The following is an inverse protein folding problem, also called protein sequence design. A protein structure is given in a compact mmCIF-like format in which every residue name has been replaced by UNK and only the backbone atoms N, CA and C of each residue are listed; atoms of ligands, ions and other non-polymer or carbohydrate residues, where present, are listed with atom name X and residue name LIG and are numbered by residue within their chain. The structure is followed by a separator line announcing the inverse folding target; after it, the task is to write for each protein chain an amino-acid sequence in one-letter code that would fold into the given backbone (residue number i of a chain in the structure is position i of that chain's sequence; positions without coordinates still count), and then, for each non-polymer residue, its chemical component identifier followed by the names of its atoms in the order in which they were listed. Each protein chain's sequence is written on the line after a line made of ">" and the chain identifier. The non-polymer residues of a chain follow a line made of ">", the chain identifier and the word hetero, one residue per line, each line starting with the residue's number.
data_IF_126120428497
#
_entry.id   IF_126120428497
#
_cell.length_a   1.000
_cell.length_b   1.000
_cell.length_c   1.000
_cell.angle_alpha   90.00
_cell.angle_beta   90.00
_cell.angle_gamma   90.00
#
_symmetry.space_group_name_H-M   'P 1'
#
loop_
_entity.id
_entity.type
_entity.pdbx_description
1 polymer ?
#
# COMPACT_ATOMS: atom_id res chain seq x y z
N UNK A 1 24.61 -15.91 62.26
CA UNK A 1 24.86 -15.78 60.13
C UNK A 1 23.35 -16.27 59.72
N UNK A 2 22.50 -16.81 60.06
CA UNK A 2 20.95 -16.90 59.50
C UNK A 2 20.32 -15.34 59.39
N UNK A 3 20.38 -14.72 59.98
CA UNK A 3 19.94 -13.03 59.90
C UNK A 3 21.11 -12.36 58.62
N UNK A 4 21.70 -12.55 58.54
CA UNK A 4 22.44 -11.79 57.30
C UNK A 4 22.16 -12.14 55.69
N UNK A 5 21.80 -13.53 56.04
CA UNK A 5 20.99 -14.12 54.43
C UNK A 5 20.53 -13.85 54.15
N UNK A 6 19.55 -13.81 55.06
CA UNK A 6 17.77 -13.21 54.26
C UNK A 6 18.20 -11.25 54.11
N UNK A 7 19.17 -10.93 54.52
CA UNK A 7 19.06 -9.19 53.56
C UNK A 7 20.15 -9.13 52.94
N UNK A 8 20.68 -10.43 52.30
CA UNK A 8 21.33 -10.77 51.17
C UNK A 8 20.25 -10.61 50.17
N UNK A 9 19.61 -12.01 50.22
CA UNK A 9 18.50 -12.27 49.36
C UNK A 9 17.01 -10.90 48.79
N UNK A 10 17.09 -9.95 50.18
CA UNK A 10 16.26 -9.02 49.87
C UNK A 10 16.90 -7.60 48.83
N UNK A 11 18.33 -7.99 48.63
CA UNK A 11 19.06 -7.04 48.25
C UNK A 11 19.40 -7.25 46.35
N UNK A 12 19.25 -8.52 46.28
CA UNK A 12 19.30 -9.02 44.45
C UNK A 12 17.83 -9.65 43.97
N UNK A 13 16.75 -8.74 44.26
CA UNK A 13 15.79 -8.26 44.04
C UNK A 13 15.24 -7.17 43.48
N UNK A 14 16.09 -6.16 43.30
CA UNK A 14 15.70 -4.96 42.65
C UNK A 14 16.19 -4.69 41.42
N UNK A 15 16.27 -5.38 40.53
CA UNK A 15 16.33 -5.49 39.42
C UNK A 15 14.72 -5.38 38.47
N UNK A 16 14.30 -4.49 38.33
CA UNK A 16 12.86 -4.16 37.69
C UNK A 16 13.58 -4.08 36.72
N UNK A 17 13.21 -5.57 36.13
CA UNK A 17 12.85 -6.16 34.58
C UNK A 17 12.17 -4.97 33.98
N UNK A 18 12.58 -3.97 33.72
CA UNK A 18 11.64 -3.06 32.75
C UNK A 18 11.23 -3.36 31.60
N UNK A 19 10.61 -4.66 31.30
CA UNK A 19 10.46 -4.67 29.95
C UNK A 19 9.96 -3.71 29.06
N UNK A 20 10.48 -2.73 28.57
CA UNK A 20 10.49 -1.52 27.91
C UNK A 20 10.22 -1.99 26.90
N UNK A 21 8.83 -1.82 26.09
CA UNK A 21 8.26 -1.72 25.23
C UNK A 21 9.27 -1.07 24.43
N UNK A 22 9.78 -1.34 23.45
CA UNK A 22 10.70 -0.28 22.66
C UNK A 22 10.03 0.70 22.28
N UNK A 23 10.53 2.05 22.43
CA UNK A 23 9.66 3.47 22.38
C UNK A 23 8.90 3.08 20.80
N UNK A 24 7.96 3.99 20.64
CA UNK A 24 6.89 4.31 20.02
C UNK A 24 7.66 4.91 18.98
N UNK A 25 7.73 4.47 17.12
CA UNK A 25 8.05 5.11 16.71
C UNK A 25 7.09 5.01 15.41
N UNK A 26 7.33 6.23 14.46
CA UNK A 26 5.86 6.07 13.17
C UNK A 26 7.08 6.67 11.87
N UNK A 27 6.96 6.92 11.31
CA UNK A 27 7.59 7.17 10.05
C UNK A 27 7.02 8.63 9.54
N UNK A 28 7.94 9.24 9.08
CA UNK A 28 7.62 10.60 8.88
C UNK A 28 7.81 10.77 7.01
N UNK A 29 6.61 11.56 6.39
CA UNK A 29 6.42 11.91 5.02
C UNK A 29 6.23 13.24 5.06
N UNK A 30 7.10 14.07 3.88
CA UNK A 30 6.82 15.35 3.43
C UNK A 30 6.46 15.14 2.12
N UNK A 31 5.43 15.95 1.53
CA UNK A 31 4.93 14.99 -0.11
C UNK A 31 4.77 16.37 -0.76
N UNK A 32 5.46 16.51 -1.99
CA UNK A 32 4.70 17.54 -2.76
C UNK A 32 4.70 16.96 -4.07
N UNK A 33 3.29 16.75 -4.42
CA UNK A 33 3.46 16.36 -5.90
C UNK A 33 2.11 17.48 -6.80
N UNK A 34 2.80 17.04 -8.06
CA UNK A 34 1.90 17.81 -8.95
C UNK A 34 1.19 16.68 -10.06
N UNK A 35 -0.62 17.03 -10.17
CA UNK A 35 -0.83 15.92 -10.82
C UNK A 35 -2.08 16.93 -11.82
N UNK A 36 -1.82 15.97 -12.76
CA UNK A 36 -2.77 16.29 -13.95
C UNK A 36 -4.10 15.23 -14.24
N UNK A 37 -5.03 15.89 -13.97
CA UNK A 37 -6.10 14.62 -14.17
C UNK A 37 -6.60 15.02 -15.86
N UNK A 38 -6.77 13.86 -16.68
CA UNK A 38 -7.42 14.22 -18.01
C UNK A 38 -8.70 13.57 -17.57
N UNK A 39 -9.71 14.12 -17.24
CA UNK A 39 -11.06 14.09 -16.87
C UNK A 39 -12.11 13.16 -17.70
N UNK A 40 -11.80 13.22 -19.08
CA UNK A 40 -12.37 12.75 -20.47
C UNK A 40 -12.22 11.33 -20.60
N UNK A 41 -10.67 11.01 -20.40
CA UNK A 41 -10.21 9.74 -20.31
C UNK A 41 -10.17 9.08 -18.62
N UNK A 42 -10.67 9.59 -17.42
CA UNK A 42 -10.62 9.40 -16.37
C UNK A 42 -9.19 9.06 -16.04
N UNK A 43 -7.77 9.35 -16.53
CA UNK A 43 -6.60 9.18 -16.34
C UNK A 43 -5.95 10.10 -15.69
N UNK A 44 -4.73 9.57 -14.72
CA UNK A 44 -4.20 10.90 -14.43
C UNK A 44 -2.53 10.99 -14.91
N UNK A 45 -1.43 11.64 -14.48
CA UNK A 45 -0.70 11.60 -14.20
C UNK A 45 0.85 12.33 -13.62
N UNK A 46 1.40 12.47 -13.09
CA UNK A 46 2.45 13.33 -12.02
C UNK A 46 3.41 12.71 -11.51
N UNK A 47 4.02 13.88 -11.07
CA UNK A 47 5.19 13.71 -10.23
C UNK A 47 5.36 13.91 -9.03
N UNK A 48 6.20 13.36 -8.14
CA UNK A 48 5.93 13.20 -6.47
C UNK A 48 7.09 13.58 -6.09
N UNK A 49 8.02 14.38 -4.81
CA UNK A 49 8.79 14.41 -4.41
C UNK A 49 8.36 14.06 -3.07
N UNK A 50 9.44 13.23 -2.26
CA UNK A 50 8.92 12.63 -0.81
C UNK A 50 10.29 12.73 0.07
N UNK A 51 10.40 14.08 1.05
CA UNK A 51 11.20 13.72 1.82
C UNK A 51 10.75 12.51 3.23
N UNK A 52 11.72 11.48 3.39
CA UNK A 52 11.79 10.87 4.07
C UNK A 52 11.91 10.49 5.09
N UNK A 53 11.65 10.53 6.52
CA UNK A 53 12.15 10.80 7.49
C UNK A 53 12.25 9.28 8.67
N UNK A 54 13.76 8.82 8.51
CA UNK A 54 13.42 7.19 8.86
C UNK A 54 13.11 7.26 10.41
N UNK A 55 12.36 7.45 11.12
CA UNK A 55 12.30 7.17 12.62
C UNK A 55 12.81 5.60 13.10
N UNK A 56 12.36 4.38 12.52
CA UNK A 56 12.96 3.24 13.00
C UNK A 56 14.57 3.47 13.88
N UNK A 57 14.53 2.32 14.69
CA UNK A 57 15.87 2.14 15.20
C UNK A 57 16.59 1.33 14.20
N UNK A 58 15.90 0.70 12.73
CA UNK A 58 16.39 -0.08 11.97
C UNK A 58 17.51 0.73 10.40
N UNK A 59 18.11 0.37 10.18
CA UNK A 59 18.69 0.57 8.87
C UNK A 59 17.53 0.19 7.65
N UNK A 60 17.34 1.03 7.15
CA UNK A 60 15.89 0.50 5.98
C UNK A 60 17.48 0.32 4.84
N UNK A 61 16.86 -0.56 3.99
CA UNK A 61 17.67 -1.13 2.52
C UNK A 61 16.26 -1.12 1.55
N UNK A 62 15.33 -0.86 1.86
CA UNK A 62 14.04 -1.03 1.19
C UNK A 62 12.91 -0.52 1.33
N UNK A 63 12.14 0.32 0.62
CA UNK A 63 10.96 0.81 0.82
C UNK A 63 9.17 0.12 0.48
N UNK A 64 8.26 0.50 0.30
CA UNK A 64 7.36 0.14 -0.33
C UNK A 64 6.29 1.20 -0.43
N UNK A 65 5.55 1.11 -1.59
CA UNK A 65 4.47 2.18 -2.06
C UNK A 65 3.58 1.02 -2.36
N UNK A 66 2.03 1.82 -2.17
CA UNK A 66 0.83 1.23 -2.33
C UNK A 66 0.27 1.46 -3.73
N UNK A 67 -0.01 0.77 -4.50
CA UNK A 67 -0.69 0.97 -5.81
C UNK A 67 -1.89 0.20 -5.89
N UNK A 68 -2.64 0.82 -5.03
CA UNK A 68 -4.23 0.03 -4.72
C UNK A 68 -4.95 0.15 -6.37
N UNK A 69 -4.89 0.96 -7.12
CA UNK A 69 -5.77 0.85 -8.25
C UNK A 69 -5.23 -0.16 -8.96
N UNK A 70 -4.22 -0.76 -8.81
CA UNK A 70 -3.42 -2.42 -9.26
C UNK A 70 -4.54 -3.30 -9.44
N UNK A 71 -5.37 -3.30 -8.28
CA UNK A 71 -6.31 -4.01 -7.77
C UNK A 71 -7.70 -4.54 -8.32
N UNK A 72 -7.81 -4.25 -9.00
CA UNK A 72 -9.16 -3.14 -10.37
C UNK A 72 -8.59 -3.80 -11.71
N UNK A 73 -7.52 -5.03 -11.69
CA UNK A 73 -7.48 -5.32 -12.89
C UNK A 73 -7.93 -6.76 -13.00
N UNK A 74 -8.01 -7.67 -14.59
CA UNK A 74 -8.35 -8.85 -14.65
C UNK A 74 -6.77 -9.75 -14.10
N UNK A 75 -7.18 -10.77 -13.74
CA UNK A 75 -6.22 -11.59 -12.90
C UNK A 75 -5.56 -10.93 -11.48
N UNK A 76 -5.97 -9.87 -11.35
CA UNK A 76 -5.35 -9.47 -9.74
C UNK A 76 -5.53 -10.45 -8.74
N UNK A 77 -5.23 -9.88 -7.68
CA UNK A 77 -5.41 -10.95 -6.33
C UNK A 77 -6.62 -11.08 -5.76
N UNK A 78 -7.39 -9.42 -6.21
CA UNK A 78 -8.28 -8.92 -5.61
C UNK A 78 -9.72 -9.89 -6.54
N UNK A 79 -9.07 -9.95 -7.96
CA UNK A 79 -9.75 -10.30 -9.04
C UNK A 79 -9.92 -12.09 -8.55
N UNK A 80 -8.86 -12.38 -8.57
CA UNK A 80 -8.68 -14.12 -8.07
C UNK A 80 -9.66 -14.59 -6.92
N UNK A 81 -9.38 -13.56 -6.04
CA UNK A 81 -10.22 -13.97 -4.52
C UNK A 81 -11.63 -13.88 -5.14
N UNK A 82 -11.89 -13.13 -5.37
CA UNK A 82 -13.70 -13.29 -5.46
C UNK A 82 -13.75 -14.22 -6.66
N UNK A 83 -13.18 -14.40 -7.50
CA UNK A 83 -13.78 -15.75 -8.21
C UNK A 83 -13.56 -16.98 -7.00
N UNK A 84 -12.58 -17.20 -6.33
CA UNK A 84 -12.60 -18.46 -5.69
C UNK A 84 -12.96 -18.68 -4.36
N UNK A 85 -13.81 -17.40 -2.88
CA UNK A 85 -14.53 -17.23 -2.21
C UNK A 85 -15.74 -17.54 -2.36
N UNK A 86 -16.33 -18.74 -1.21
CA UNK A 86 -17.94 -19.23 -1.09
C UNK A 86 -18.71 -17.91 -1.21
N UNK A 87 -17.91 -16.96 0.13
CA UNK A 87 -19.30 -15.49 -0.05
C UNK A 87 -18.56 -14.02 -0.22
N UNK A 88 -18.38 -14.53 -1.78
CA UNK A 88 -17.59 -13.26 -2.27
C UNK A 88 -18.62 -11.79 -2.25
N UNK A 89 -17.94 -10.71 -2.27
CA UNK A 89 -18.69 -9.55 -2.17
C UNK A 89 -19.92 -9.28 -2.83
N UNK A 90 -20.85 -9.37 -3.28
CA UNK A 90 -22.02 -8.69 -3.66
C UNK A 90 -22.14 -7.52 -4.42
N UNK A 91 -20.83 -6.43 -4.46
CA UNK A 91 -20.59 -5.87 -4.90
C UNK A 91 -19.38 -5.60 -6.43
N UNK A 92 -19.02 -7.43 -5.83
CA UNK A 92 -17.39 -7.43 -6.79
C UNK A 92 -18.28 -8.12 -7.76
N UNK A 93 -19.37 -9.09 -7.98
CA UNK A 93 -19.84 -10.08 -8.48
C UNK A 93 -21.15 -9.98 -8.84
N UNK A 94 -21.45 -10.30 -10.15
CA UNK A 94 -22.75 -10.43 -10.73
C UNK A 94 -23.29 -11.87 -10.08
N UNK A 95 -25.05 -11.93 -9.62
CA UNK A 95 -25.68 -13.15 -10.13
C UNK A 95 -26.67 -13.37 -11.18
N UNK A 96 -26.46 -13.87 -12.09
CA UNK A 96 -26.94 -14.25 -13.34
C UNK A 96 -27.61 -15.70 -12.91
N UNK A 97 -28.67 -15.93 -13.68
CA UNK A 97 -29.47 -17.53 -13.56
C UNK A 97 -28.95 -17.82 -15.45
N UNK A 98 -28.46 -18.89 -15.30
CA UNK A 98 -28.39 -19.51 -16.40
C UNK A 98 -29.07 -20.64 -16.42
N UNK A 99 -30.00 -21.22 -17.18
CA UNK A 99 -30.70 -22.43 -16.96
C UNK A 99 -31.24 -22.81 -15.84
N UNK A 100 -31.87 -22.03 -14.90
CA UNK A 100 -32.13 -22.11 -13.75
C UNK A 100 -31.48 -22.27 -12.22
N UNK A 101 -30.06 -22.03 -13.26
CA UNK A 101 -28.55 -22.43 -12.15
C UNK A 101 -27.79 -21.11 -11.61
N UNK A 102 -27.59 -20.76 -10.56
CA UNK A 102 -27.12 -19.23 -10.38
C UNK A 102 -25.36 -19.06 -10.84
N UNK A 103 -25.37 -18.29 -11.34
CA UNK A 103 -24.11 -18.11 -11.80
C UNK A 103 -23.00 -17.37 -11.49
N UNK A 104 -22.28 -17.16 -10.76
CA UNK A 104 -21.40 -15.11 -10.43
C UNK A 104 -20.57 -14.97 -11.26
N UNK A 105 -20.47 -14.02 -11.92
CA UNK A 105 -19.88 -13.60 -12.58
C UNK A 105 -19.00 -12.15 -11.93
N UNK A 106 -17.85 -12.53 -12.16
CA UNK A 106 -16.66 -11.45 -11.68
C UNK A 106 -16.64 -10.28 -12.04
N UNK A 107 -17.07 -9.07 -11.40
CA UNK A 107 -17.25 -7.72 -12.44
C UNK A 107 -15.80 -7.27 -12.46
N UNK A 108 -14.43 -7.66 -11.94
CA UNK A 108 -13.02 -7.70 -11.90
C UNK A 108 -12.82 -8.00 -13.49
N UNK A 109 -13.23 -9.32 -13.30
CA UNK A 109 -12.32 -10.08 -14.76
C UNK A 109 -12.91 -9.88 -15.71
N UNK A 110 -14.08 -9.03 -15.93
CA UNK A 110 -14.65 -8.58 -17.10
C UNK A 110 -14.39 -7.04 -17.14
N UNK A 111 -13.51 -6.53 -16.93
CA UNK A 111 -13.42 -5.04 -16.70
C UNK A 111 -12.49 -4.70 -18.29
N UNK A 112 -12.65 -4.10 -18.90
CA UNK A 112 -12.09 -3.79 -20.32
C UNK A 112 -11.10 -2.42 -19.95
N UNK A 113 -9.78 -2.13 -21.12
CA UNK A 113 -8.54 -1.64 -20.65
C UNK A 113 -8.92 -0.44 -20.09
N UNK A 114 -10.21 0.75 -20.83
CA UNK A 114 -10.65 2.00 -20.15
C UNK A 114 -10.93 1.58 -19.25
N UNK A 115 -11.74 0.62 -18.47
CA UNK A 115 -12.22 0.30 -17.07
C UNK A 115 -11.74 0.04 -15.93
N UNK A 116 -10.35 -0.78 -16.30
CA UNK A 116 -9.48 -0.50 -15.11
C UNK A 116 -8.87 0.12 -14.64
N UNK A 117 -8.45 -0.20 -13.45
CA UNK A 117 -7.54 0.53 -12.45
C UNK A 117 -6.12 0.13 -12.67
N UNK A 118 -5.56 1.23 -12.62
CA UNK A 118 -4.08 1.23 -12.70
C UNK A 118 -3.05 1.89 -11.79
N UNK A 119 -2.06 2.12 -11.22
CA UNK A 119 -1.15 2.91 -10.90
C UNK A 119 0.57 2.63 -11.53
N UNK A 120 1.10 3.21 -12.25
CA UNK A 120 2.61 2.51 -12.74
C UNK A 120 3.49 3.85 -12.52
N UNK A 121 4.33 3.38 -11.85
CA UNK A 121 5.64 4.46 -11.68
C UNK A 121 7.26 4.29 -12.58
N UNK A 122 7.53 5.30 -12.59
CA UNK A 122 8.71 5.07 -12.88
C UNK A 122 9.44 6.29 -13.17
N UNK A 123 10.57 6.10 -13.34
CA UNK A 123 11.79 7.50 -13.00
C UNK A 123 12.15 7.28 -11.15
N UNK A 124 12.04 6.54 -10.57
CA UNK A 124 12.00 6.56 -9.37
C UNK A 124 13.75 6.42 -9.38
N UNK A 125 13.71 7.98 -8.18
CA UNK A 125 15.13 7.86 -7.62
C UNK A 125 15.47 8.40 -6.40
N UNK A 126 16.50 8.06 -5.49
CA UNK A 126 16.82 8.47 -4.01
C UNK A 126 17.68 9.26 -4.25
N UNK A 127 17.54 10.77 -3.47
CA UNK A 127 18.19 11.56 -3.70
C UNK A 127 19.33 11.96 -5.27
N UNK A 128 19.17 11.99 -6.56
CA UNK A 128 19.11 12.22 -7.44
C UNK A 128 19.32 10.67 -8.16
N UNK A 129 19.79 9.64 -7.43
CA UNK A 129 20.25 8.53 -8.16
C UNK A 129 19.09 7.93 -8.30
N UNK A 130 19.07 7.04 -9.42
CA UNK A 130 18.14 5.99 -9.83
C UNK A 130 17.91 4.21 -8.98
N UNK A 131 17.03 4.54 -8.09
CA UNK A 131 16.63 3.00 -7.18
C UNK A 131 16.47 1.97 -8.36
N UNK A 132 16.51 1.04 -7.52
CA UNK A 132 16.02 -0.68 -8.41
C UNK A 132 14.28 -0.74 -7.89
N UNK A 133 13.44 -0.98 -8.87
CA UNK A 133 12.16 -0.92 -8.94
C UNK A 133 11.35 -1.96 -9.09
N UNK A 134 10.62 -2.93 -8.43
CA UNK A 134 9.82 -4.25 -8.94
C UNK A 134 8.36 -4.12 -8.64
N UNK A 135 7.32 -3.78 -9.06
CA UNK A 135 5.73 -4.00 -8.79
C UNK A 135 5.28 -5.80 -8.84
N UNK A 136 4.80 -5.98 -7.59
CA UNK A 136 4.10 -6.87 -7.52
C UNK A 136 2.77 -7.05 -7.00
N UNK A 137 1.80 -7.12 -8.08
CA UNK A 137 0.17 -7.10 -7.40
C UNK A 137 0.01 -5.44 -7.43
N UNK A 138 -0.20 -5.15 -5.77
CA UNK A 138 -0.39 -3.60 -5.58
C UNK A 138 0.79 -3.32 -5.10
N UNK A 139 1.54 -3.87 -4.97
CA UNK A 139 3.13 -3.31 -3.81
C UNK A 139 4.19 -2.81 -5.06
N UNK A 140 4.54 -1.69 -5.04
CA UNK A 140 5.81 -1.53 -5.46
C UNK A 140 7.23 -1.41 -4.41
N UNK A 141 7.96 -2.86 -4.87
CA UNK A 141 9.21 -2.99 -4.12
C UNK A 141 10.05 -1.35 -4.58
N UNK A 142 11.19 -1.13 -3.62
CA UNK A 142 12.06 -0.19 -3.69
C UNK A 142 13.04 -0.31 -3.56
N UNK A 143 14.16 -1.26 -4.21
CA UNK A 143 15.74 -1.39 -3.79
C UNK A 143 16.44 0.08 -3.45
N UNK A 144 16.80 0.17 -2.47
CA UNK A 144 17.09 1.49 -2.11
C UNK A 144 18.38 1.58 -2.61
N UNK A 145 19.39 3.29 -3.17
CA UNK A 145 20.29 3.47 -4.09
C UNK A 145 21.31 3.24 -3.10
N UNK A 146 21.05 3.64 -1.44
CA UNK A 146 21.81 4.02 -0.60
C UNK A 146 20.73 3.36 0.55
N UNK A 147 21.46 3.12 2.48
CA UNK A 147 20.50 2.74 2.75
C UNK A 147 20.05 3.90 3.91
N UNK A 148 18.97 3.58 4.39
CA UNK A 148 18.62 5.17 5.04
C UNK A 148 18.94 4.59 6.81
N UNK A 149 19.71 5.64 7.42
CA UNK A 149 20.10 5.47 8.26
C UNK A 149 19.21 5.35 10.00
N UNK A 150 18.71 5.16 11.38
CA UNK A 150 18.13 5.35 12.12
C UNK A 150 18.20 7.34 12.24
N UNK A 151 16.79 7.96 12.24
CA UNK A 151 17.00 9.25 12.55
C UNK A 151 17.65 10.40 11.10
N UNK A 152 17.66 9.60 10.14
CA UNK A 152 18.18 10.58 8.68
C UNK A 152 17.05 10.88 8.01
N UNK A 153 17.04 11.64 6.88
CA UNK A 153 16.16 11.65 5.77
C UNK A 153 17.00 11.54 4.53
N UNK A 154 15.79 10.97 3.51
CA UNK A 154 16.49 11.07 2.36
C UNK A 154 15.28 11.79 0.96
N UNK A 155 15.36 12.00 0.04
CA UNK A 155 14.62 12.22 -1.13
C UNK A 155 14.35 11.53 -1.70
N UNK A 156 12.94 11.34 -2.00
CA UNK A 156 12.52 10.22 -3.22
C UNK A 156 11.50 11.13 -3.84
N UNK A 157 11.89 11.11 -5.69
CA UNK A 157 11.21 11.86 -6.64
C UNK A 157 11.23 10.01 -7.14
N UNK A 158 9.49 10.47 -7.67
CA UNK A 158 8.83 9.68 -9.06
C UNK A 158 8.40 10.04 -9.87
N UNK A 159 8.07 9.59 -11.15
CA UNK A 159 6.61 9.95 -11.88
C UNK A 159 5.94 8.54 -12.01
N UNK A 160 4.25 8.95 -12.20
CA UNK A 160 3.28 8.34 -12.27
C UNK A 160 2.38 8.45 -13.03
N UNK A 161 1.60 7.44 -13.52
CA UNK A 161 0.34 7.26 -15.08
C UNK A 161 -0.09 6.32 -13.95
N UNK A 162 -1.57 6.83 -13.79
CA UNK A 162 -2.72 6.27 -13.57
C UNK A 162 -3.97 5.88 -13.94
N UNK A 163 -4.90 5.24 -14.28
CA UNK A 163 -6.56 5.56 -14.38
C UNK A 163 -7.31 5.01 -12.61
N UNK A 164 -8.79 5.78 -13.36
CA UNK A 164 -9.37 5.58 -12.36
C UNK A 164 -10.27 4.64 -13.08
N UNK A 165 -10.27 3.19 -11.68
CA UNK A 165 -11.44 2.25 -12.31
C UNK A 165 -12.85 2.71 -12.44
N UNK A 166 -13.89 1.84 -12.57
CA UNK A 166 -14.90 2.21 -12.84
C UNK A 166 -15.49 1.69 -11.35
N UNK A 167 -16.90 1.94 -10.68
CA UNK A 167 -16.64 1.70 -9.81
C UNK A 167 -17.15 0.34 -9.60
N UNK A 168 -16.21 -0.34 -8.98
CA UNK A 168 -16.93 -1.88 -8.77
C UNK A 168 -16.95 -1.49 -7.07
N UNK A 169 -16.55 -1.26 -5.91
CA UNK A 169 -16.81 -1.37 -4.46
C UNK A 169 -16.96 0.00 -3.91
N UNK A 170 -15.91 0.86 -3.33
CA UNK A 170 -15.93 2.11 -2.71
C UNK A 170 -15.56 3.39 -3.85
N UNK A 171 -14.07 3.03 -4.04
CA UNK A 171 -13.81 3.66 -4.77
C UNK A 171 -13.55 3.42 -6.30
N UNK A 172 -13.73 4.96 -7.39
CA UNK A 172 -13.88 4.60 -8.90
C UNK A 172 -14.32 5.58 -9.68
N UNK A 173 -14.88 5.51 -10.50
CA UNK A 173 -15.77 6.56 -11.53
C UNK A 173 -16.90 6.20 -11.73
N UNK A 174 -17.70 7.41 -12.09
CA UNK A 174 -19.49 7.11 -12.65
C UNK A 174 -19.70 6.17 -11.75
N UNK A 175 -20.09 6.54 -10.43
CA UNK A 175 -21.19 6.02 -9.27
C UNK A 175 -22.69 5.59 -9.78
N UNK A 176 -23.06 4.95 -9.17
CA UNK A 176 -25.02 4.39 -9.32
C UNK A 176 -25.20 5.80 -8.86
N UNK A 177 -24.67 7.00 -7.91
CA UNK A 177 -25.42 8.52 -7.69
C UNK A 177 -25.51 9.36 -8.75
N UNK A 178 -24.50 9.17 -9.45
CA UNK A 178 -23.99 10.06 -10.64
C UNK A 178 -22.64 11.15 -10.65
N UNK A 179 -22.02 10.52 -9.46
CA UNK A 179 -20.67 11.51 -9.20
C UNK A 179 -19.87 10.99 -10.37
N UNK A 180 -19.06 11.71 -10.72
CA UNK A 180 -18.14 11.45 -11.65
C UNK A 180 -16.74 10.43 -10.82
N UNK A 181 -16.31 11.08 -9.83
CA UNK A 181 -15.17 10.75 -8.98
C UNK A 181 -15.55 10.29 -7.47
N UNK A 182 -15.10 8.95 -7.45
CA UNK A 182 -15.88 8.97 -5.94
C UNK A 182 -14.89 7.75 -5.47
#
# INVERSE_FOLDING_TARGET
>A
MRKILLLAFFLTNAYSVVAQSAPYWQQEVDYKMEVFMDVKHFQYKGTQELVYTNNSLDTLKKVYYHLYNNAFQPGSEMAIRAENIKDADARMVKKTKVDGVEVKENRIENLKPNEIGYLKISNFKQDGVAARTKTIGTILEVVLAKPILPNSKTTFTLNFDGQVPVQIRRSGRNNAEGVALS
#
